data_IF_733928317102
#
_entry.id   IF_733928317102
#
_cell.length_a   1.000
_cell.length_b   1.000
_cell.length_c   1.000
_cell.angle_alpha   90.00
_cell.angle_beta   90.00
_cell.angle_gamma   90.00
#
_symmetry.space_group_name_H-M   'P 1'
#
loop_
_entity.id
_entity.type
_entity.pdbx_description
1 polymer ?
#
# COMPACT_ATOMS: atom_id res chain seq x y z
N UNK A 1 -28.03 -15.14 0.20
CA UNK A 1 -27.51 -14.71 1.17
C UNK A 1 -26.32 -14.05 0.25
N UNK A 2 -25.75 -12.84 -0.13
CA UNK A 2 -24.73 -12.21 -0.23
C UNK A 2 -23.74 -12.26 0.63
N UNK A 3 -22.52 -12.48 0.59
CA UNK A 3 -21.44 -12.19 1.49
C UNK A 3 -21.01 -10.35 1.35
N UNK A 4 -22.26 -9.52 2.30
CA UNK A 4 -21.13 -8.37 2.70
C UNK A 4 -20.13 -8.10 2.78
N UNK A 5 -19.44 -7.63 2.12
CA UNK A 5 -17.86 -6.99 2.45
C UNK A 5 -17.76 -5.81 3.36
N UNK A 6 -17.35 -6.68 4.60
CA UNK A 6 -17.28 -5.94 6.19
C UNK A 6 -16.27 -5.16 7.06
N UNK A 7 -15.58 -4.56 6.07
CA UNK A 7 -14.39 -3.40 6.85
C UNK A 7 -13.24 -3.32 5.92
N UNK A 8 -13.02 -2.02 5.92
CA UNK A 8 -11.79 -1.20 4.82
C UNK A 8 -11.37 -0.79 6.18
N UNK A 9 -10.22 -0.44 6.51
CA UNK A 9 -9.45 0.21 7.14
C UNK A 9 -8.19 1.23 6.43
N UNK A 10 -8.01 2.21 6.36
CA UNK A 10 -7.26 3.31 6.11
C UNK A 10 -6.48 3.90 7.25
N UNK A 11 -5.45 3.45 7.20
CA UNK A 11 -4.36 4.58 7.91
C UNK A 11 -3.94 5.18 6.85
N UNK A 12 -3.23 5.93 7.20
CA UNK A 12 -2.87 7.21 6.25
C UNK A 12 -1.62 8.02 7.47
N UNK A 13 -0.84 8.40 6.83
CA UNK A 13 0.25 9.57 7.39
C UNK A 13 -0.75 10.88 7.15
N UNK A 14 -0.75 12.15 7.57
CA UNK A 14 -1.30 12.98 7.89
C UNK A 14 -0.24 14.34 7.59
N UNK A 15 1.03 14.19 8.11
CA UNK A 15 2.13 14.83 7.72
C UNK A 15 2.09 15.54 6.40
N UNK A 16 1.76 17.13 6.30
CA UNK A 16 1.93 17.68 4.89
C UNK A 16 3.15 18.18 4.40
N UNK A 17 4.20 17.33 4.12
CA UNK A 17 5.64 17.64 4.26
C UNK A 17 6.07 16.37 3.09
N UNK A 18 7.40 17.06 3.05
CA UNK A 18 7.72 15.17 2.01
C UNK A 18 8.86 15.08 2.82
N UNK A 19 9.06 13.46 3.43
CA UNK A 19 9.74 12.94 4.08
C UNK A 19 9.29 11.09 4.38
N UNK A 20 10.17 10.76 4.72
CA UNK A 20 9.78 9.08 5.32
C UNK A 20 9.06 9.55 5.80
N UNK A 21 7.93 8.73 5.77
CA UNK A 21 6.74 8.37 6.43
C UNK A 21 6.44 7.08 7.52
N UNK A 22 6.00 6.89 8.35
CA UNK A 22 6.41 5.48 9.32
C UNK A 22 5.00 5.22 9.52
N UNK A 23 3.91 4.40 9.31
CA UNK A 23 2.63 3.98 9.17
C UNK A 23 2.53 2.60 9.97
N UNK A 24 2.24 2.97 11.09
CA UNK A 24 1.97 1.59 11.96
C UNK A 24 0.66 1.05 12.09
N UNK A 25 0.67 -0.13 11.56
CA UNK A 25 -1.12 -0.93 10.92
C UNK A 25 -1.47 -1.99 12.49
N UNK A 26 -2.08 -1.34 13.18
CA UNK A 26 -2.58 -2.91 14.16
C UNK A 26 -3.57 -4.13 12.95
N UNK A 27 -3.05 -4.92 13.04
CA UNK A 27 -3.86 -5.77 11.87
C UNK A 27 -4.61 -6.16 13.08
N UNK A 28 -6.39 -6.62 12.53
CA UNK A 28 -7.41 -7.49 12.67
C UNK A 28 -7.06 -8.60 12.12
N UNK A 29 -7.71 -9.60 12.60
CA UNK A 29 -8.26 -10.97 12.34
C UNK A 29 -9.37 -11.21 11.06
N UNK A 30 -10.16 -9.93 10.52
CA UNK A 30 -11.09 -10.02 9.66
C UNK A 30 -10.96 -9.30 8.96
N UNK A 31 -9.82 -8.22 8.93
CA UNK A 31 -9.70 -7.26 7.66
C UNK A 31 -8.35 -7.96 6.88
N UNK A 32 -8.16 -7.22 5.34
CA UNK A 32 -7.42 -6.88 4.52
C UNK A 32 -6.99 -5.35 4.54
N UNK A 33 -5.68 -5.50 4.39
CA UNK A 33 -4.80 -3.63 3.94
C UNK A 33 -4.37 -4.00 2.46
N UNK A 34 -4.74 -2.65 2.57
CA UNK A 34 -3.87 -2.04 1.14
C UNK A 34 -2.75 -0.89 1.15
N UNK A 35 -1.62 -1.16 1.10
CA UNK A 35 -0.79 -0.35 0.91
C UNK A 35 -0.01 0.31 -0.11
N UNK A 36 -0.40 1.66 -0.46
CA UNK A 36 -0.04 2.29 -1.23
C UNK A 36 0.50 3.06 -1.16
N UNK A 37 1.64 3.53 -2.34
CA UNK A 37 2.44 4.93 -2.34
C UNK A 37 1.41 5.96 -3.37
N UNK A 38 1.09 7.07 -3.15
CA UNK A 38 0.64 8.21 -3.21
C UNK A 38 1.26 9.28 -3.88
N UNK A 39 1.41 9.63 -4.93
CA UNK A 39 2.36 11.21 -5.63
C UNK A 39 1.57 12.14 -5.02
N UNK A 40 2.09 12.72 -3.93
CA UNK A 40 1.67 13.64 -3.23
C UNK A 40 1.65 15.06 -4.14
N UNK A 41 3.00 15.96 -4.82
CA UNK A 41 3.46 16.46 -5.38
C UNK A 41 3.41 15.89 -7.16
N UNK A 42 2.61 16.96 -7.50
CA UNK A 42 2.15 16.60 -8.89
C UNK A 42 3.30 17.03 -10.25
N UNK A 43 4.52 18.25 -9.58
CA UNK A 43 5.59 18.42 -10.57
C UNK A 43 6.82 16.81 -10.43
N UNK A 44 6.73 16.14 -11.22
CA UNK A 44 7.64 14.81 -11.19
C UNK A 44 6.78 13.39 -11.24
N UNK A 45 7.46 12.58 -12.11
CA UNK A 45 6.77 11.41 -12.31
C UNK A 45 6.90 10.41 -11.21
N UNK A 46 6.09 9.61 -10.79
CA UNK A 46 6.17 8.74 -9.06
C UNK A 46 6.95 7.99 -9.22
N UNK A 47 7.58 7.28 -10.24
CA UNK A 47 8.66 6.42 -10.47
C UNK A 47 9.69 6.70 -10.75
N UNK A 48 10.21 8.20 -10.84
CA UNK A 48 11.60 8.81 -10.57
C UNK A 48 11.94 9.57 -8.96
N UNK A 49 10.87 8.99 -8.04
CA UNK A 49 11.08 9.28 -6.84
C UNK A 49 12.11 9.12 -6.45
N UNK A 50 12.38 7.53 -6.28
CA UNK A 50 13.56 6.84 -5.71
C UNK A 50 12.47 6.28 -4.65
N UNK A 51 11.81 6.63 -4.28
CA UNK A 51 10.89 5.97 -3.09
C UNK A 51 11.01 4.58 -2.60
N UNK A 52 11.42 4.10 -1.25
CA UNK A 52 11.91 3.00 -0.95
C UNK A 52 10.66 2.38 -0.08
N UNK A 53 10.08 1.48 0.38
CA UNK A 53 9.15 0.97 1.49
C UNK A 53 9.99 0.13 2.15
N UNK A 54 10.29 -0.36 3.42
CA UNK A 54 10.83 -0.88 4.33
C UNK A 54 9.36 -1.34 5.11
N UNK A 55 9.28 -2.84 5.13
CA UNK A 55 8.60 -3.85 5.88
C UNK A 55 9.17 -3.80 7.02
N UNK A 56 8.66 -3.80 8.38
CA UNK A 56 9.37 -4.30 9.88
C UNK A 56 8.48 -5.26 9.97
N UNK A 57 8.99 -6.44 9.62
CA UNK A 57 7.84 -7.79 10.17
C UNK A 57 8.20 -8.49 11.60
N UNK A 58 9.14 -7.58 12.24
CA UNK A 58 9.57 -8.20 13.46
C UNK A 58 8.47 -8.63 15.08
N UNK A 59 7.31 -7.93 14.68
CA UNK A 59 6.11 -8.13 15.23
C UNK A 59 5.42 -9.45 14.38
N UNK A 60 5.78 -10.02 13.80
CA UNK A 60 5.18 -11.48 12.82
C UNK A 60 5.93 -12.42 13.29
N UNK A 61 5.64 -13.00 14.73
CA UNK A 61 6.19 -14.04 15.59
C UNK A 61 5.97 -15.26 14.16
N UNK A 62 7.43 -15.76 13.84
CA UNK A 62 7.69 -16.69 12.72
C UNK A 62 8.68 -16.11 11.44
N UNK A 63 8.75 -14.83 11.39
CA UNK A 63 9.04 -14.41 9.98
C UNK A 63 10.68 -14.62 10.15
N UNK A 64 11.57 -15.40 9.22
CA UNK A 64 12.87 -15.75 9.72
C UNK A 64 13.98 -14.56 8.65
N UNK A 65 12.69 -13.37 7.90
CA UNK A 65 13.62 -11.86 7.29
C UNK A 65 12.50 -10.53 8.23
N UNK A 66 13.38 -10.65 9.21
CA UNK A 66 12.28 -9.25 10.03
C UNK A 66 12.28 -7.94 8.76
N UNK A 67 12.65 -8.00 8.08
CA UNK A 67 12.59 -6.58 6.90
C UNK A 67 12.80 -7.20 5.43
N UNK A 68 11.28 -6.54 5.38
CA UNK A 68 11.47 -6.21 3.58
C UNK A 68 11.57 -5.53 3.21
N UNK A 69 12.81 -4.79 2.12
CA UNK A 69 12.58 -3.76 1.39
C UNK A 69 12.29 -3.73 0.44
N UNK A 70 11.18 -2.78 -0.55
CA UNK A 70 10.43 -2.90 -2.04
C UNK A 70 11.01 -1.03 -2.12
N UNK A 71 11.95 -1.53 -3.66
CA UNK A 71 12.02 -0.15 -4.38
C UNK A 71 11.01 0.16 -4.96
N UNK A 72 10.43 1.54 -5.17
CA UNK A 72 9.37 1.77 -6.62
C UNK A 72 10.19 1.13 -7.61
N UNK A 73 9.41 0.72 -8.62
CA UNK A 73 9.82 0.14 -10.19
C UNK A 73 10.41 1.54 -10.80
N UNK A 74 11.54 0.85 -11.06
CA UNK A 74 11.77 1.70 -12.67
C UNK A 74 11.07 1.62 -13.73
N UNK A 75 9.84 1.98 -14.10
CA UNK A 75 8.98 1.47 -15.47
C UNK A 75 8.53 3.27 -16.09
N UNK A 76 8.31 2.85 -16.91
CA UNK A 76 7.60 4.35 -17.81
C UNK A 76 6.18 4.55 -17.30
N UNK A 77 5.60 5.19 -15.98
CA UNK A 77 4.56 5.27 -15.69
C UNK A 77 4.11 6.95 -15.88
N UNK A 78 4.17 7.87 -17.08
CA UNK A 78 4.43 9.26 -16.30
C UNK A 78 2.91 10.10 -15.83
N UNK A 79 1.93 8.89 -15.79
CA UNK A 79 0.63 9.76 -15.31
C UNK A 79 0.17 9.23 -13.76
N UNK A 80 1.05 7.95 -13.45
CA UNK A 80 0.37 7.36 -12.45
C UNK A 80 0.52 8.22 -10.81
N UNK A 81 -0.72 8.01 -10.06
CA UNK A 81 -0.87 9.10 -8.99
C UNK A 81 -0.46 7.85 -7.68
N UNK A 82 -0.71 6.33 -8.29
CA UNK A 82 -0.36 5.51 -7.19
C UNK A 82 0.06 4.18 -7.83
N UNK A 83 0.82 3.94 -6.72
CA UNK A 83 1.83 2.76 -6.61
C UNK A 83 1.48 1.63 -5.91
N UNK A 84 0.51 0.50 -5.99
CA UNK A 84 0.05 -0.34 -5.63
C UNK A 84 1.19 -1.39 -5.09
N UNK A 85 1.59 -1.31 -3.34
CA UNK A 85 2.63 -2.19 -3.09
C UNK A 85 2.61 -3.45 -2.78
N UNK A 86 1.59 -3.35 -2.11
CA UNK A 86 1.16 -5.07 -1.12
C UNK A 86 -0.28 -4.68 -0.45
N UNK A 87 -0.48 -6.07 -0.48
CA UNK A 87 -1.59 -6.58 0.30
C UNK A 87 -0.96 -7.48 1.18
N UNK A 88 -2.20 -6.86 3.14
CA UNK A 88 -2.08 -7.63 3.75
C UNK A 88 -2.66 -8.23 4.44
N UNK A 89 -2.92 -9.36 4.70
CA UNK A 89 -4.17 -10.28 5.39
C UNK A 89 -4.22 -10.31 6.87
N UNK A 90 -4.80 -9.78 7.34
CA UNK A 90 -5.27 -9.43 9.41
C UNK A 90 -4.95 -10.69 9.48
N UNK A 91 -5.32 -11.62 9.09
CA UNK A 91 -5.43 -13.00 9.94
C UNK A 91 -4.57 -13.60 9.88
N UNK A 92 -3.91 -13.95 8.68
CA UNK A 92 -3.06 -15.12 8.28
C UNK A 92 -1.18 -14.20 8.66
N UNK A 93 -1.62 -12.78 8.27
CA UNK A 93 -0.18 -11.85 8.48
C UNK A 93 0.62 -12.20 7.57
N UNK A 94 -0.04 -12.17 6.28
CA UNK A 94 0.95 -12.80 5.22
C UNK A 94 0.52 -11.13 4.10
N UNK A 95 1.95 -11.11 3.65
CA UNK A 95 2.20 -10.22 3.17
C UNK A 95 2.45 -10.55 1.59
N UNK A 96 1.40 -9.91 0.53
CA UNK A 96 1.19 -9.74 -0.79
C UNK A 96 1.95 -8.84 -1.90
N UNK A 97 2.89 -9.10 -2.43
CA UNK A 97 3.75 -7.92 -3.21
C UNK A 97 3.08 -7.92 -4.20
N UNK A 98 2.78 -6.70 -4.80
CA UNK A 98 2.25 -5.91 -5.97
C UNK A 98 3.78 -5.57 -7.20
N UNK A 99 3.68 -6.41 -8.24
CA UNK A 99 5.34 -6.12 -9.60
C UNK A 99 4.67 -5.21 -10.13
N UNK A 100 5.17 -4.24 -10.17
CA UNK A 100 5.06 -3.23 -11.02
C UNK A 100 3.56 -2.74 -11.83
N UNK A 101 2.99 -2.15 -10.45
CA UNK A 101 1.29 -2.14 -10.20
C UNK A 101 0.92 -0.64 -10.01
N UNK A 102 0.43 0.44 -10.52
CA UNK A 102 0.32 1.59 -10.91
C UNK A 102 -0.98 2.01 -11.14
N UNK A 103 -1.49 3.08 -11.09
CA UNK A 103 -3.16 3.49 -11.27
C UNK A 103 -3.32 5.06 -11.38
N UNK A 104 -3.66 5.50 -12.48
CA UNK A 104 -4.25 7.38 -12.59
C UNK A 104 -5.71 7.06 -12.22
N UNK A 105 -5.76 7.52 -10.99
CA UNK A 105 -7.24 8.06 -10.30
C UNK A 105 -7.08 9.49 -10.07
N UNK A 106 -7.67 10.70 -10.55
CA UNK A 106 -7.73 12.59 -10.55
C UNK A 106 -8.79 12.72 -9.55
N UNK A 107 -9.31 11.98 -8.94
CA UNK A 107 -10.12 12.18 -7.45
C UNK A 107 -10.04 11.16 -6.92
N UNK A 108 -9.91 11.41 -5.36
CA UNK A 108 -9.45 10.18 -4.64
C UNK A 108 -10.02 9.23 -3.88
N UNK A 109 -10.90 8.70 -4.85
CA UNK A 109 -11.50 6.92 -4.70
C UNK A 109 -10.54 5.94 -3.69
N UNK A 110 -9.76 6.18 -2.97
CA UNK A 110 -9.05 4.72 -2.20
C UNK A 110 -9.92 3.49 -2.17
N UNK A 111 -10.97 3.53 -1.90
CA UNK A 111 -12.43 2.70 -2.06
C UNK A 111 -12.15 1.97 -3.23
N UNK A 112 -12.54 2.70 -4.20
CA UNK A 112 -12.15 2.37 -5.62
C UNK A 112 -11.02 0.99 -6.01
N UNK A 113 -9.68 1.72 -5.46
CA UNK A 113 -8.25 0.66 -5.64
C UNK A 113 -8.63 -0.18 -4.43
N UNK A 114 -9.02 0.33 -3.64
CA UNK A 114 -9.08 -1.09 -2.53
C UNK A 114 -10.65 -2.37 -2.86
N UNK A 115 -11.30 -2.04 -3.00
CA UNK A 115 -12.67 -2.79 -3.88
C UNK A 115 -11.39 -3.64 -5.21
N UNK A 116 -10.78 -3.12 -6.38
CA UNK A 116 -10.32 -3.64 -7.41
C UNK A 116 -9.21 -5.11 -6.93
N UNK A 117 -7.95 -4.21 -5.81
CA UNK A 117 -7.02 -5.19 -5.07
C UNK A 117 -7.75 -6.29 -4.39
N UNK A 118 -8.74 -5.50 -3.45
CA UNK A 118 -8.95 -6.49 -2.13
C UNK A 118 -9.48 -7.44 -2.05
N UNK A 119 -10.21 -8.06 -4.05
CA UNK A 119 -11.31 -8.45 -4.27
C UNK A 119 -12.28 -8.80 -3.20
N UNK A 120 -12.90 -7.56 -2.71
CA UNK A 120 -14.11 -7.58 -1.97
C UNK A 120 -15.32 -6.48 -2.30
#
# INVERSE_FOLDING_TARGET
>A
MEFNITNISLDCDVTNGNGPETIKIQLEPDLKYLYVGYRYFRDGQLTKSGATVTFNNSAIINSVVPYQIVQIPVVNQPDANFWIVCEIDGKTKNIQMFENVFEIHNNYSLDEIGKKYLNI
#
